data_IF_550898628031
#
_entry.id   IF_550898628031
#
_cell.length_a   1.000
_cell.length_b   1.000
_cell.length_c   1.000
_cell.angle_alpha   90.00
_cell.angle_beta   90.00
_cell.angle_gamma   90.00
#
_symmetry.space_group_name_H-M   'P 1'
#
loop_
_entity.id
_entity.type
_entity.pdbx_description
1 polymer ?
#
# COMPACT_ATOMS: atom_id res chain seq x y z
N UNK A 1 -6.29 17.45 34.30
CA UNK A 1 -6.81 18.25 32.86
C UNK A 1 -6.21 16.58 32.06
N UNK A 2 -7.26 15.76 31.95
CA UNK A 2 -7.13 14.73 31.45
C UNK A 2 -7.15 14.32 30.07
N UNK A 3 -6.56 15.30 29.19
CA UNK A 3 -6.89 14.78 27.59
C UNK A 3 -7.27 13.31 27.50
N UNK A 4 -8.45 12.65 27.39
CA UNK A 4 -9.31 11.39 26.78
C UNK A 4 -9.03 11.63 25.68
N UNK A 5 -7.80 11.17 24.84
CA UNK A 5 -7.15 10.81 23.30
C UNK A 5 -8.19 9.64 23.27
N UNK A 6 -9.41 9.87 22.67
CA UNK A 6 -9.91 8.61 22.03
C UNK A 6 -9.12 7.97 21.10
N UNK A 7 -8.91 6.83 21.43
CA UNK A 7 -8.22 5.94 20.24
C UNK A 7 -8.87 5.75 18.79
N UNK A 8 -9.34 7.22 18.27
CA UNK A 8 -10.01 6.58 17.07
C UNK A 8 -9.19 5.81 15.87
N UNK A 9 -10.38 4.46 16.19
CA UNK A 9 -9.30 3.72 14.68
C UNK A 9 -9.34 4.16 13.49
N UNK A 10 -8.31 3.86 12.94
CA UNK A 10 -8.30 4.80 11.80
C UNK A 10 -9.11 4.44 10.61
N UNK A 11 -9.58 4.68 9.24
CA UNK A 11 -10.40 4.64 8.91
C UNK A 11 -9.60 3.53 7.81
N UNK A 12 -10.67 2.64 6.60
CA UNK A 12 -9.81 1.94 6.14
C UNK A 12 -8.98 1.97 5.41
N UNK A 13 -9.04 3.36 4.64
CA UNK A 13 -7.94 3.46 3.63
C UNK A 13 -6.92 3.75 4.29
N UNK A 14 -6.79 4.51 5.59
CA UNK A 14 -5.61 4.69 6.29
C UNK A 14 -4.73 3.81 7.05
N UNK A 15 -5.67 2.52 7.41
CA UNK A 15 -5.17 1.47 8.22
C UNK A 15 -4.71 1.08 6.50
N UNK A 16 -5.16 0.61 5.68
CA UNK A 16 -4.41 -0.14 4.13
C UNK A 16 -2.91 0.66 3.74
N UNK A 17 -3.32 2.19 4.29
CA UNK A 17 -1.84 2.76 4.14
C UNK A 17 -0.72 2.33 4.64
N UNK A 18 -1.38 2.68 6.02
CA UNK A 18 -0.21 1.72 7.25
C UNK A 18 0.66 0.25 6.71
N UNK A 19 -0.50 -0.40 6.35
CA UNK A 19 -0.38 -2.02 6.00
C UNK A 19 1.09 -1.73 4.63
N UNK A 20 0.38 -1.01 3.75
CA UNK A 20 1.76 -0.76 3.15
C UNK A 20 2.89 0.13 3.23
N UNK A 21 2.62 1.15 3.63
CA UNK A 21 3.76 1.52 4.22
C UNK A 21 4.61 0.86 5.23
N UNK A 22 4.13 -0.17 6.01
CA UNK A 22 4.97 -1.12 6.63
C UNK A 22 5.68 -2.22 6.19
N UNK A 23 4.93 -2.31 4.74
CA UNK A 23 5.37 -3.27 3.93
C UNK A 23 6.80 -2.75 2.80
N UNK A 24 6.68 -1.49 3.11
CA UNK A 24 7.58 -0.68 1.81
C UNK A 24 7.29 -0.51 0.69
N UNK A 25 6.08 -0.56 1.11
CA UNK A 25 5.20 0.91 -0.26
C UNK A 25 4.58 0.37 -1.11
N UNK A 26 4.13 -1.45 -1.13
CA UNK A 26 3.74 -1.98 -2.04
C UNK A 26 3.08 -2.99 -1.12
N UNK A 27 1.64 -3.89 -1.83
CA UNK A 27 1.31 -4.87 -0.85
C UNK A 27 0.08 -5.84 -2.02
N UNK A 28 0.38 -7.22 -1.82
CA UNK A 28 -0.60 -8.15 -2.41
C UNK A 28 -2.04 -7.87 -1.58
N UNK A 29 -3.25 -7.51 -2.12
CA UNK A 29 -4.06 -6.88 -1.88
C UNK A 29 -4.72 -8.72 -0.61
N UNK A 30 -3.96 -9.81 -0.63
CA UNK A 30 -4.32 -10.64 0.34
C UNK A 30 -3.39 -10.25 1.48
N UNK A 31 -2.55 -9.78 1.42
CA UNK A 31 -1.56 -9.31 2.47
C UNK A 31 -1.90 -8.05 3.76
N UNK A 32 -2.64 -7.48 2.80
CA UNK A 32 -3.71 -6.32 3.66
C UNK A 32 -4.77 -6.58 4.40
N UNK A 33 -5.32 -7.37 3.86
CA UNK A 33 -6.02 -8.38 4.58
C UNK A 33 -5.93 -9.07 5.63
N UNK A 34 -5.04 -9.74 5.32
CA UNK A 34 -4.31 -10.31 6.75
C UNK A 34 -3.46 -9.45 7.73
N UNK A 35 -3.56 -7.98 7.58
CA UNK A 35 -2.78 -7.35 8.36
C UNK A 35 -3.15 -5.98 8.75
N UNK A 36 -4.55 -6.04 8.26
CA UNK A 36 -5.26 -4.90 8.24
C UNK A 36 -5.41 -4.27 10.13
N UNK A 37 -6.30 -5.12 10.64
CA UNK A 37 -6.24 -5.60 11.81
C UNK A 37 -5.27 -4.81 12.97
N UNK A 38 -3.84 -5.11 12.45
CA UNK A 38 -3.11 -4.04 13.26
C UNK A 38 -3.09 -2.82 13.25
N UNK A 39 -4.29 -2.28 12.66
CA UNK A 39 -4.42 -0.93 12.49
C UNK A 39 -6.26 -0.40 12.96
N UNK A 40 -6.72 -1.42 12.44
CA UNK A 40 -8.27 -1.32 12.50
C UNK A 40 -8.99 -2.49 12.42
N UNK A 41 -9.91 -2.89 13.26
CA UNK A 41 -10.91 -3.46 13.51
C UNK A 41 -11.73 -4.09 12.52
N UNK A 42 -11.56 -5.17 11.53
CA UNK A 42 -12.63 -5.62 10.53
C UNK A 42 -14.46 -5.86 11.08
N UNK A 43 -14.71 -4.56 10.19
CA UNK A 43 -16.02 -4.32 11.13
C UNK A 43 -17.33 -4.35 9.74
N UNK A 44 -18.27 -4.63 9.54
CA UNK A 44 -19.88 -4.91 8.89
C UNK A 44 -19.70 -5.91 8.74
N UNK A 45 -20.90 -6.41 7.38
CA UNK A 45 -20.95 -7.44 7.15
C UNK A 45 -19.72 -8.09 5.95
N UNK A 46 -19.30 -7.51 5.03
CA UNK A 46 -18.77 -7.19 4.28
C UNK A 46 -17.08 -6.45 4.26
N UNK A 47 -16.50 -6.70 5.47
CA UNK A 47 -15.38 -5.77 5.78
C UNK A 47 -13.85 -5.97 4.37
N UNK A 48 -14.35 -7.21 3.90
CA UNK A 48 -12.85 -7.53 2.46
C UNK A 48 -13.48 -6.98 1.34
N UNK A 49 -15.20 -7.03 1.03
CA UNK A 49 -15.28 -5.92 0.05
C UNK A 49 -14.97 -4.46 0.50
N UNK A 50 -15.14 -3.74 1.67
CA UNK A 50 -15.01 -2.78 1.67
C UNK A 50 -13.40 -2.48 1.63
N UNK A 51 -12.31 -3.11 2.12
CA UNK A 51 -10.93 -3.09 1.54
C UNK A 51 -10.80 -3.06 0.37
N UNK A 52 -11.33 -3.28 -0.38
CA UNK A 52 -10.87 -4.06 -1.74
C UNK A 52 -12.13 -2.91 -2.60
N UNK A 53 -12.92 -2.24 -2.15
CA UNK A 53 -13.18 -1.13 -2.63
C UNK A 53 -12.58 0.18 -2.60
N UNK A 54 -11.65 0.21 -1.39
CA UNK A 54 -11.03 1.53 -0.72
C UNK A 54 -9.67 1.18 -1.54
N UNK A 55 -9.17 0.23 -1.75
CA UNK A 55 -8.09 0.33 -2.19
C UNK A 55 -7.74 0.28 -3.65
N UNK A 56 -9.37 0.28 -4.38
CA UNK A 56 -9.36 0.57 -6.01
C UNK A 56 -10.10 1.87 -5.89
N UNK A 57 -10.48 2.59 -5.17
CA UNK A 57 -10.98 4.23 -5.83
C UNK A 57 -10.22 4.86 -4.53
N UNK A 58 -9.63 4.60 -4.03
CA UNK A 58 -8.85 5.68 -3.47
C UNK A 58 -7.40 6.21 -3.87
N UNK A 59 -7.59 7.15 -4.25
CA UNK A 59 -6.53 7.70 -5.28
C UNK A 59 -5.04 7.58 -4.69
N UNK A 60 -5.12 7.13 -3.11
CA UNK A 60 -3.69 7.41 -2.39
C UNK A 60 -3.43 5.71 -3.08
N UNK A 61 -4.14 5.02 -3.65
CA UNK A 61 -3.60 3.57 -4.37
C UNK A 61 -3.18 3.31 -5.52
N UNK A 62 -2.02 2.81 -6.19
CA UNK A 62 -1.63 2.91 -7.36
C UNK A 62 -2.14 1.19 -7.68
N UNK A 63 -2.42 0.77 -8.56
CA UNK A 63 -2.63 -0.90 -8.93
C UNK A 63 -1.20 -1.35 -9.76
N UNK A 64 -0.49 -1.91 -9.34
CA UNK A 64 0.37 -2.30 -10.27
C UNK A 64 0.85 -3.36 -10.77
N UNK A 65 0.28 -4.28 -10.18
CA UNK A 65 -0.12 -5.89 -10.83
C UNK A 65 -1.76 -5.88 -10.87
N UNK A 66 -1.84 -7.40 -11.11
CA UNK A 66 -3.10 -8.01 -10.74
C UNK A 66 -3.08 -8.37 -9.28
N UNK A 67 -3.96 -7.66 -8.34
CA UNK A 67 -3.97 -7.61 -6.86
C UNK A 67 -2.63 -7.17 -6.34
N UNK A 68 -1.80 -6.40 -6.77
CA UNK A 68 -1.31 -5.78 -6.06
C UNK A 68 -1.10 -4.45 -6.32
N UNK A 69 -1.21 -3.79 -5.18
CA UNK A 69 -1.35 -2.17 -4.78
C UNK A 69 -0.11 -1.38 -4.18
N UNK A 70 0.10 -0.41 -4.96
CA UNK A 70 1.72 0.61 -4.30
C UNK A 70 0.98 2.06 -3.70
N UNK A 71 1.54 2.87 -2.78
CA UNK A 71 1.33 3.85 -2.57
C UNK A 71 1.58 5.16 -4.14
N UNK A 72 0.12 6.01 -4.44
CA UNK A 72 0.68 6.53 -5.39
C UNK A 72 1.95 7.41 -5.31
N UNK A 73 1.98 7.99 -4.21
CA UNK A 73 3.10 8.76 -3.80
C UNK A 73 4.35 7.73 -4.04
N UNK A 74 4.45 6.58 -3.93
CA UNK A 74 6.07 5.95 -4.20
C UNK A 74 6.20 5.52 -5.49
N UNK A 75 5.23 5.49 -6.31
CA UNK A 75 5.03 5.17 -7.70
C UNK A 75 5.59 6.59 -8.27
N UNK A 76 4.89 7.83 -8.16
CA UNK A 76 5.55 9.12 -8.32
C UNK A 76 7.09 9.42 -7.88
N UNK A 77 7.21 8.97 -6.67
CA UNK A 77 8.82 9.28 -6.25
C UNK A 77 9.68 8.47 -7.14
N UNK A 78 9.58 6.87 -7.46
CA UNK A 78 9.96 6.46 -8.14
C UNK A 78 10.43 6.61 -10.00
N UNK A 79 9.24 6.94 -10.42
CA UNK A 79 9.06 7.43 -11.76
C UNK A 79 9.80 8.81 -12.12
N UNK A 80 9.98 9.75 -11.11
CA UNK A 80 10.34 11.02 -10.69
C UNK A 80 12.31 10.86 -10.54
N UNK A 81 12.36 9.34 -10.49
CA UNK A 81 13.98 9.27 -9.97
C UNK A 81 14.52 8.18 -11.53
N UNK A 82 15.56 9.23 -11.28
CA UNK A 82 16.57 8.20 -12.84
C UNK A 82 17.41 7.28 -12.62
N UNK A 83 17.40 6.80 -10.84
CA UNK A 83 18.29 5.47 -10.70
C UNK A 83 17.63 4.52 -10.08
N UNK A 84 16.18 4.23 -10.02
CA UNK A 84 15.56 2.80 -10.34
C UNK A 84 14.49 2.69 -11.17
N UNK A 85 14.12 1.07 -11.18
CA UNK A 85 12.88 1.19 -11.62
C UNK A 85 12.38 -0.28 -11.66
N UNK A 86 10.50 -0.57 -11.38
CA UNK A 86 10.18 -1.68 -10.70
C UNK A 86 10.62 -2.88 -12.25
N UNK A 87 10.94 -4.05 -11.59
CA UNK A 87 10.64 -5.17 -12.56
C UNK A 87 10.18 -6.14 -11.61
N UNK A 88 9.03 -6.95 -12.80
CA UNK A 88 8.14 -7.51 -12.58
C UNK A 88 8.90 -9.21 -13.10
N UNK A 89 8.85 -10.06 -11.82
CA UNK A 89 9.96 -11.63 -11.61
C UNK A 89 8.87 -12.63 -11.13
N UNK A 90 8.54 -13.36 -12.31
CA UNK A 90 7.71 -14.18 -11.67
C UNK A 90 6.39 -13.78 -11.25
N UNK A 91 5.96 -13.86 -9.90
CA UNK A 91 4.57 -13.23 -9.38
C UNK A 91 5.18 -11.95 -8.15
N UNK A 92 6.39 -12.15 -8.42
CA UNK A 92 6.87 -10.62 -7.20
C UNK A 92 7.51 -9.60 -8.24
N UNK A 93 7.00 -8.32 -7.31
CA UNK A 93 7.31 -7.06 -7.81
C UNK A 93 8.82 -6.79 -6.77
N UNK A 94 9.65 -6.41 -8.17
CA UNK A 94 11.02 -5.90 -7.10
C UNK A 94 11.45 -5.04 -7.77
N UNK A 95 12.33 -3.84 -6.87
CA UNK A 95 12.68 -2.61 -7.20
C UNK A 95 14.07 -2.89 -7.05
N UNK A 96 14.40 -2.20 -8.60
CA UNK A 96 16.04 -2.31 -8.77
C UNK A 96 16.85 -1.44 -9.13
N UNK A 97 18.01 -1.33 -9.05
CA UNK A 97 18.39 0.39 -9.18
C UNK A 97 19.03 0.47 -10.87
N UNK A 98 18.96 1.82 -11.59
CA UNK A 98 19.38 1.32 -12.99
C UNK A 98 21.12 1.85 -12.94
N UNK A 99 21.77 0.97 -13.64
CA UNK A 99 23.40 0.68 -13.76
C UNK A 99 23.21 2.00 -15.09
N UNK A 100 24.25 2.95 -14.82
CA UNK A 100 24.23 3.84 -15.69
C UNK A 100 25.97 3.25 -16.15
N UNK A 101 26.44 2.95 -17.31
CA UNK A 101 27.65 2.62 -17.74
C UNK A 101 28.30 4.04 -18.33
N UNK A 102 29.53 4.42 -17.32
CA UNK A 102 30.45 5.88 -17.85
C UNK A 102 30.36 5.64 -19.38
N UNK A 103 29.84 6.36 -20.28
CA UNK A 103 30.28 6.46 -22.15
C UNK A 103 31.44 7.01 -21.84
#
# INVERSE_FOLDING_TARGET
MDKNIENKELTYSEAIEKVIIDNGGYAPLKYIYENIEKYRIKTGLTPDNTIQERVQRDNRFTRIAKGVYALTDFINKLENSDDKYIEFVDNEVIIKSIKRYET
#
